data_IF_010448385727
#
_entry.id   IF_010448385727
#
_cell.length_a   1.000
_cell.length_b   1.000
_cell.length_c   1.000
_cell.angle_alpha   90.00
_cell.angle_beta   90.00
_cell.angle_gamma   90.00
#
_symmetry.space_group_name_H-M   'P 1'
#
loop_
_entity.id
_entity.type
_entity.pdbx_description
1 polymer ?
#
# COMPACT_ATOMS: atom_id res chain seq x y z
N UNK A 1 -6.26 10.57 -26.03
CA UNK A 1 -6.13 9.68 -26.53
C UNK A 1 -6.70 8.88 -25.09
N UNK A 2 -7.80 8.55 -24.51
CA UNK A 2 -7.76 7.99 -23.13
C UNK A 2 -7.59 6.63 -23.41
N UNK A 3 -6.31 5.74 -22.89
CA UNK A 3 -5.85 4.30 -23.20
C UNK A 3 -7.02 3.53 -22.79
N UNK A 4 -6.78 2.36 -23.48
CA UNK A 4 -7.93 1.31 -23.40
C UNK A 4 -7.96 0.83 -21.52
N UNK A 5 -6.86 0.91 -21.15
CA UNK A 5 -6.49 0.53 -19.70
C UNK A 5 -7.40 1.94 -18.53
N UNK A 6 -7.27 2.85 -18.71
CA UNK A 6 -7.86 4.27 -18.07
C UNK A 6 -9.68 4.38 -18.94
N UNK A 7 -9.73 4.23 -19.67
CA UNK A 7 -11.30 3.74 -20.58
C UNK A 7 -12.21 2.51 -19.24
N UNK A 8 -11.50 1.59 -19.18
CA UNK A 8 -12.03 0.76 -18.29
C UNK A 8 -12.14 1.17 -17.01
N UNK A 9 -10.90 1.29 -16.44
CA UNK A 9 -11.70 1.72 -14.44
C UNK A 9 -12.51 3.59 -14.80
N UNK A 10 -12.74 4.22 -15.85
CA UNK A 10 -13.76 5.32 -16.06
C UNK A 10 -15.20 4.56 -15.83
N UNK A 11 -15.34 3.16 -16.88
CA UNK A 11 -16.65 2.65 -17.25
C UNK A 11 -16.16 1.71 -15.88
N UNK A 12 -16.43 1.16 -15.12
CA UNK A 12 -16.39 0.71 -13.84
C UNK A 12 -16.71 1.29 -12.93
N UNK A 13 -16.20 2.50 -12.63
CA UNK A 13 -16.70 4.29 -12.07
C UNK A 13 -18.27 4.64 -11.93
N UNK A 14 -18.57 4.58 -13.29
CA UNK A 14 -19.48 5.15 -13.89
C UNK A 14 -20.80 4.34 -13.58
N UNK A 15 -19.62 2.33 -14.11
CA UNK A 15 -21.09 1.86 -13.06
C UNK A 15 -21.24 1.70 -11.93
N UNK A 16 -20.65 1.91 -11.35
CA UNK A 16 -20.47 1.65 -9.79
C UNK A 16 -21.80 2.79 -9.55
N UNK A 17 -21.17 4.04 -9.86
CA UNK A 17 -22.11 4.89 -9.22
C UNK A 17 -23.93 5.08 -9.60
N UNK A 18 -23.99 4.64 -10.63
CA UNK A 18 -25.37 4.05 -11.62
C UNK A 18 -25.93 3.07 -10.61
N UNK A 19 -25.26 2.16 -10.26
CA UNK A 19 -25.65 1.18 -8.99
C UNK A 19 -26.08 1.39 -7.94
N UNK A 20 -25.25 2.50 -7.43
CA UNK A 20 -25.67 3.03 -6.02
C UNK A 20 -27.08 4.45 -6.27
N UNK A 21 -26.80 4.71 -7.31
CA UNK A 21 -27.97 5.69 -7.66
C UNK A 21 -29.44 4.46 -7.66
N UNK A 22 -29.28 3.41 -8.36
CA UNK A 22 -30.49 2.41 -8.60
C UNK A 22 -30.90 1.75 -7.28
N UNK A 23 -30.07 1.64 -6.53
CA UNK A 23 -29.96 0.97 -5.00
C UNK A 23 -30.78 1.81 -4.30
N UNK A 24 -30.34 3.40 -4.35
CA UNK A 24 -30.90 4.15 -3.44
C UNK A 24 -32.29 4.56 -4.55
N UNK A 25 -33.21 4.81 -5.43
CA UNK A 25 -34.43 4.40 -6.21
C UNK A 25 -35.08 3.83 -5.37
N UNK A 26 -34.50 2.48 -5.26
CA UNK A 26 -34.98 1.19 -5.09
C UNK A 26 -35.43 1.62 -3.34
N UNK A 27 -34.32 1.83 -1.99
CA UNK A 27 -34.50 2.08 -1.23
C UNK A 27 -35.88 3.21 -0.90
N UNK A 28 -35.63 4.07 -1.41
CA UNK A 28 -37.07 5.04 -1.53
C UNK A 28 -38.07 4.24 -1.93
N UNK A 29 -38.37 3.01 -2.68
CA UNK A 29 -39.53 3.06 -2.75
C UNK A 29 -40.10 2.18 -2.23
N UNK A 30 -38.96 1.07 -1.42
CA UNK A 30 -39.51 0.30 -0.52
C UNK A 30 -40.13 1.62 1.01
N UNK A 31 -39.50 2.40 0.88
CA UNK A 31 -39.58 3.05 1.96
C UNK A 31 -40.87 3.62 1.55
N UNK A 32 -41.07 4.24 0.56
CA UNK A 32 -42.67 5.20 -0.01
C UNK A 32 -43.92 3.98 0.62
N UNK A 33 -43.60 2.74 0.32
CA UNK A 33 -44.47 1.98 0.17
C UNK A 33 -44.77 0.80 1.33
N UNK A 34 -44.09 1.55 2.73
CA UNK A 34 -43.91 0.51 3.68
C UNK A 34 -43.72 -0.55 3.48
N UNK A 35 -42.84 -1.26 2.04
CA UNK A 35 -42.49 -2.40 2.35
C UNK A 35 -41.22 -2.93 3.04
N UNK A 36 -40.21 -1.87 3.59
CA UNK A 36 -39.14 -2.60 4.38
C UNK A 36 -39.18 -2.84 5.39
N UNK A 37 -38.59 -3.78 6.21
CA UNK A 37 -38.14 -3.69 7.74
C UNK A 37 -36.31 -3.46 7.77
N UNK A 38 -36.27 -3.23 9.40
CA UNK A 38 -35.11 -3.42 9.76
C UNK A 38 -34.02 -4.25 9.43
N UNK A 39 -34.23 -5.47 8.63
CA UNK A 39 -33.36 -6.58 8.10
C UNK A 39 -33.00 -6.35 6.90
N UNK A 40 -34.01 -5.89 5.77
CA UNK A 40 -33.90 -5.23 4.82
C UNK A 40 -33.08 -3.75 4.37
N UNK A 41 -33.05 -2.59 5.89
CA UNK A 41 -32.58 -1.69 5.51
C UNK A 41 -30.95 -1.73 6.03
N UNK A 42 -31.04 -2.44 6.76
CA UNK A 42 -29.71 -2.96 7.11
C UNK A 42 -28.73 -3.42 6.17
N UNK A 43 -29.39 -4.48 5.21
CA UNK A 43 -28.79 -5.20 3.85
C UNK A 43 -28.49 -4.21 3.11
N UNK A 44 -29.44 -3.35 2.58
CA UNK A 44 -29.50 -2.56 2.10
C UNK A 44 -28.24 -1.68 2.16
N UNK A 45 -27.91 -1.08 3.33
CA UNK A 45 -27.00 -0.36 3.72
C UNK A 45 -25.43 -0.67 3.73
N UNK A 46 -25.33 -1.84 3.83
CA UNK A 46 -24.13 -2.90 3.93
C UNK A 46 -24.10 -3.25 2.68
N UNK A 47 -25.06 -3.25 1.90
CA UNK A 47 -24.57 -3.17 0.24
C UNK A 47 -23.69 -1.80 -0.23
N UNK A 48 -24.73 -0.65 0.16
CA UNK A 48 -24.02 0.46 -0.13
C UNK A 48 -22.72 0.81 0.02
N UNK A 49 -22.04 0.86 1.33
CA UNK A 49 -20.87 0.75 1.84
C UNK A 49 -19.66 0.04 1.32
N UNK A 50 -20.13 -1.59 1.20
CA UNK A 50 -19.53 -2.34 0.45
C UNK A 50 -19.24 -1.88 -1.20
N UNK A 51 -20.05 -1.13 -1.84
CA UNK A 51 -20.29 -0.61 -3.05
C UNK A 51 -19.31 0.54 -3.08
N UNK A 52 -19.49 1.33 -2.40
CA UNK A 52 -18.42 2.21 -1.97
C UNK A 52 -17.28 2.36 -1.34
N UNK A 53 -16.80 1.29 -0.78
CA UNK A 53 -15.17 1.24 -0.80
C UNK A 53 -14.91 -0.28 -1.21
N UNK A 54 -15.31 -0.52 -2.73
CA UNK A 54 -14.95 -1.50 -3.47
C UNK A 54 -13.42 -0.57 -4.03
N UNK A 55 -12.49 -1.41 -3.81
CA UNK A 55 -10.99 -1.02 -4.82
C UNK A 55 -10.70 -1.64 -5.42
N UNK A 56 -9.77 -1.43 -6.45
CA UNK A 56 -9.22 -2.04 -7.42
C UNK A 56 -7.58 -2.10 -7.09
N UNK A 57 -7.36 -3.39 -6.63
CA UNK A 57 -6.04 -3.58 -6.05
C UNK A 57 -5.31 -4.27 -6.99
N UNK A 58 -4.09 -3.95 -7.40
CA UNK A 58 -2.72 -4.65 -8.28
C UNK A 58 -1.87 -4.64 -7.37
N UNK A 59 -1.59 -5.99 -7.02
CA UNK A 59 0.12 -6.23 -7.14
C UNK A 59 1.17 -6.66 -7.77
N UNK A 60 1.99 -5.67 -8.00
CA UNK A 60 3.02 -5.55 -8.67
C UNK A 60 4.17 -6.46 -8.13
N UNK A 61 4.61 -7.83 -8.39
CA UNK A 61 5.37 -9.19 -8.09
C UNK A 61 6.43 -9.30 -9.35
N UNK A 62 7.61 -9.50 -8.73
CA UNK A 62 8.83 -9.58 -9.61
C UNK A 62 9.89 -9.63 -8.69
N UNK A 63 11.04 -10.92 -9.21
CA UNK A 63 12.08 -10.97 -8.91
C UNK A 63 13.04 -9.92 -8.97
N UNK A 64 14.06 -9.56 -7.98
CA UNK A 64 14.80 -8.62 -7.79
C UNK A 64 15.81 -7.54 -8.69
N UNK A 65 15.25 -6.33 -9.32
CA UNK A 65 15.84 -5.84 -10.14
C UNK A 65 15.31 -6.00 -11.94
N UNK A 66 14.03 -6.63 -11.68
CA UNK A 66 13.43 -7.16 -12.76
C UNK A 66 12.51 -5.42 -13.58
N UNK A 67 12.86 -4.24 -12.87
CA UNK A 67 12.17 -2.90 -13.28
C UNK A 67 10.70 -2.78 -13.07
N UNK A 68 10.22 -3.38 -12.30
CA UNK A 68 9.07 -3.06 -10.85
C UNK A 68 9.08 -1.48 -10.92
N UNK A 69 9.77 -1.23 -10.38
CA UNK A 69 9.81 0.07 -9.71
C UNK A 69 9.56 1.38 -11.41
N UNK A 70 10.17 0.93 -11.84
CA UNK A 70 10.28 1.84 -13.13
C UNK A 70 9.18 1.60 -14.05
N UNK A 71 8.12 0.22 -14.04
CA UNK A 71 7.31 0.03 -14.34
C UNK A 71 5.94 1.28 -13.72
N UNK A 72 6.17 0.85 -12.46
CA UNK A 72 5.23 2.04 -11.45
C UNK A 72 5.23 3.58 -11.42
N UNK A 73 6.61 3.81 -12.04
CA UNK A 73 6.84 5.02 -12.03
C UNK A 73 5.82 5.66 -13.61
N UNK A 74 6.20 4.58 -13.98
CA UNK A 74 5.57 4.46 -15.84
C UNK A 74 4.07 4.74 -15.97
N UNK A 75 3.27 4.24 -15.27
CA UNK A 75 2.21 4.28 -14.55
C UNK A 75 1.34 5.03 -14.26
N UNK A 76 2.18 5.26 -13.08
CA UNK A 76 1.74 6.66 -11.65
C UNK A 76 2.59 8.28 -11.63
N UNK A 77 3.53 7.74 -12.24
CA UNK A 77 4.39 8.97 -11.87
C UNK A 77 5.42 9.43 -13.45
N UNK A 78 4.50 9.16 -14.34
CA UNK A 78 5.06 9.62 -15.45
C UNK A 78 4.94 11.59 -15.73
N UNK A 79 3.71 11.92 -15.57
CA UNK A 79 4.21 13.30 -15.73
C UNK A 79 4.87 14.02 -14.77
N UNK A 80 5.13 13.78 -13.95
CA UNK A 80 6.07 14.01 -12.91
C UNK A 80 7.32 14.25 -13.12
N UNK A 81 7.79 13.94 -14.38
CA UNK A 81 8.94 13.98 -14.92
C UNK A 81 10.36 13.74 -14.45
N UNK A 82 10.23 12.77 -13.50
CA UNK A 82 11.49 12.35 -12.77
C UNK A 82 10.64 10.90 -11.95
N UNK A 83 11.73 10.02 -11.46
CA UNK A 83 11.18 8.76 -10.95
C UNK A 83 11.35 9.55 -9.50
N UNK A 84 10.08 8.53 -8.97
CA UNK A 84 9.42 8.90 -7.67
C UNK A 84 9.73 8.02 -6.43
N UNK A 85 9.21 6.35 -7.41
CA UNK A 85 10.09 5.39 -6.77
C UNK A 85 11.58 4.92 -7.12
N UNK A 86 12.12 5.09 -6.16
CA UNK A 86 13.52 4.53 -6.48
C UNK A 86 13.20 2.95 -7.28
N UNK A 87 14.46 3.20 -8.24
CA UNK A 87 14.38 2.31 -9.47
C UNK A 87 16.08 1.76 -9.75
N UNK A 88 16.71 2.82 -9.12
CA UNK A 88 18.36 1.99 -9.28
C UNK A 88 18.86 0.69 -8.81
N UNK A 89 19.74 0.25 -9.81
CA UNK A 89 19.80 -1.13 -9.79
C UNK A 89 20.84 -1.39 -8.37
N UNK A 90 20.76 -2.58 -7.64
CA UNK A 90 21.65 -2.55 -6.59
C UNK A 90 21.36 -1.99 -5.37
N UNK A 91 19.99 -1.68 -5.44
CA UNK A 91 18.66 -0.31 -4.18
C UNK A 91 17.81 -0.71 -4.51
N UNK A 92 17.26 -2.28 -4.08
CA UNK A 92 15.91 -2.78 -4.01
C UNK A 92 15.01 -2.47 -3.06
N UNK A 93 13.81 -2.43 -3.03
CA UNK A 93 13.31 -1.94 -2.06
C UNK A 93 12.87 -2.91 -1.07
N UNK A 94 13.23 -2.81 0.24
CA UNK A 94 13.59 -3.98 1.12
C UNK A 94 11.56 -4.27 2.01
N UNK A 95 11.19 -2.79 1.93
CA UNK A 95 9.91 -2.15 2.23
C UNK A 95 8.65 -2.29 1.36
N UNK A 96 7.67 -3.36 1.52
CA UNK A 96 6.47 -3.33 0.82
C UNK A 96 5.76 -1.89 0.76
N UNK A 97 5.79 -1.19 -0.57
CA UNK A 97 5.07 -0.04 -0.05
C UNK A 97 3.90 0.12 -1.48
N UNK A 98 2.90 0.49 -0.55
CA UNK A 98 1.27 0.96 -1.14
C UNK A 98 1.28 2.29 -1.82
N UNK A 99 0.93 2.54 -2.78
CA UNK A 99 -0.01 3.38 -3.44
C UNK A 99 -1.52 3.57 -3.41
N UNK A 100 -1.58 4.33 -2.80
CA UNK A 100 -3.27 4.40 -2.80
C UNK A 100 -3.50 6.11 -2.79
N UNK A 101 -5.05 6.29 -3.39
CA UNK A 101 -6.00 8.05 -3.43
C UNK A 101 -6.66 7.63 -2.49
N UNK A 102 -6.89 8.28 -1.21
CA UNK A 102 -8.38 8.50 -0.28
C UNK A 102 -8.88 9.57 -0.73
N UNK A 103 -9.84 9.61 -0.91
CA UNK A 103 -10.53 10.90 -1.23
C UNK A 103 -10.49 11.30 0.03
N UNK A 104 -10.58 13.33 -0.15
CA UNK A 104 -10.59 14.10 0.89
C UNK A 104 -8.76 13.96 1.87
N UNK A 105 -8.33 13.13 1.71
CA UNK A 105 -7.25 12.87 2.27
C UNK A 105 -5.90 13.87 1.52
N UNK A 106 -5.09 14.42 2.68
CA UNK A 106 -4.06 15.42 1.90
C UNK A 106 -3.13 14.06 1.54
N UNK A 107 -1.73 14.34 0.27
CA UNK A 107 -0.94 13.80 -0.11
C UNK A 107 0.02 13.31 1.26
N UNK A 108 0.36 12.33 1.38
CA UNK A 108 0.94 11.99 3.04
C UNK A 108 1.92 10.72 2.34
N UNK A 109 3.07 10.56 3.39
CA UNK A 109 3.73 9.24 3.11
C UNK A 109 3.41 8.90 4.59
N UNK A 110 2.89 7.50 5.20
CA UNK A 110 3.14 7.18 6.33
C UNK A 110 4.33 5.82 6.42
N UNK A 111 4.65 5.97 7.32
CA UNK A 111 5.96 5.21 7.42
C UNK A 111 5.92 4.24 8.55
N UNK A 112 5.35 3.00 8.64
CA UNK A 112 5.92 1.82 9.91
C UNK A 112 7.10 1.32 10.63
N UNK A 113 7.38 2.03 11.19
CA UNK A 113 8.70 0.59 11.75
C UNK A 113 8.70 -0.35 11.43
N UNK A 114 10.42 -0.77 11.38
CA UNK A 114 10.16 -2.25 11.51
C UNK A 114 10.16 -2.93 12.74
N UNK A 115 10.47 -1.78 14.06
CA UNK A 115 10.44 -2.60 15.01
C UNK A 115 9.02 -3.47 15.25
N UNK A 116 7.84 -3.15 14.88
CA UNK A 116 6.66 -3.21 15.42
C UNK A 116 6.26 -4.92 14.49
N UNK A 117 7.26 -5.31 14.26
CA UNK A 117 7.08 -6.75 13.69
C UNK A 117 7.17 -7.72 15.63
N UNK A 118 8.02 -7.27 16.57
CA UNK A 118 7.73 -7.57 17.42
C UNK A 118 6.62 -7.58 18.44
N UNK A 119 5.41 -6.56 18.37
CA UNK A 119 4.16 -6.66 18.75
C UNK A 119 3.09 -7.51 18.22
N UNK A 120 3.53 -8.51 17.11
CA UNK A 120 2.72 -9.57 16.48
C UNK A 120 1.58 -9.10 15.78
N UNK A 121 1.30 -7.82 16.05
CA UNK A 121 0.01 -6.95 15.17
C UNK A 121 -0.10 -7.07 13.88
N UNK A 122 -1.40 -6.85 13.49
CA UNK A 122 -1.67 -7.93 12.24
C UNK A 122 -1.07 -6.04 11.14
N UNK A 123 -1.06 -5.85 10.04
CA UNK A 123 -1.25 -4.79 9.22
C UNK A 123 -2.28 -3.82 9.11
N UNK A 124 -3.40 -4.87 9.12
CA UNK A 124 -5.23 -4.13 9.15
C UNK A 124 -5.00 -3.58 10.97
N UNK A 125 -4.60 -4.36 11.66
CA UNK A 125 -4.68 -3.85 13.16
C UNK A 125 -3.59 -2.81 13.24
N UNK A 126 -2.51 -2.97 12.98
CA UNK A 126 -1.46 -1.42 12.80
C UNK A 126 -2.19 -0.23 12.15
N UNK A 127 -2.97 -0.35 11.08
CA UNK A 127 -3.33 0.99 10.42
C UNK A 127 -4.21 1.37 10.76
N UNK A 128 -5.18 1.24 11.88
CA UNK A 128 -6.07 1.88 12.70
C UNK A 128 -5.32 2.56 13.92
N UNK A 129 -4.08 2.36 14.38
CA UNK A 129 -3.50 3.06 15.44
C UNK A 129 -2.16 4.11 14.78
N UNK A 130 -2.87 5.44 14.48
CA UNK A 130 -1.89 6.59 13.99
C UNK A 130 -0.53 6.91 14.48
N UNK A 131 -0.45 6.64 15.63
CA UNK A 131 0.51 6.61 16.31
C UNK A 131 1.61 5.69 15.87
N UNK A 132 1.02 4.74 15.54
CA UNK A 132 1.97 3.74 15.39
C UNK A 132 3.31 4.10 13.98
N UNK A 133 2.69 4.95 13.44
CA UNK A 133 3.06 5.40 11.96
C UNK A 133 3.47 6.69 11.94
N UNK A 134 5.20 7.13 11.19
CA UNK A 134 5.59 8.15 10.88
C UNK A 134 5.16 8.83 9.53
N UNK A 135 4.71 10.30 9.76
CA UNK A 135 4.17 10.79 9.02
C UNK A 135 4.73 11.61 8.07
N UNK A 136 4.81 11.69 7.19
CA UNK A 136 5.21 13.13 6.15
C UNK A 136 4.55 13.61 5.46
N UNK A 137 4.04 14.80 5.45
CA UNK A 137 3.16 15.65 4.37
C UNK A 137 3.88 15.92 3.23
N UNK A 138 3.32 15.42 1.81
CA UNK A 138 3.13 15.74 0.64
C UNK A 138 3.00 16.76 0.12
N UNK A 139 2.12 17.62 0.83
CA UNK A 139 1.89 19.05 0.48
C UNK A 139 2.81 19.74 0.08
N UNK A 140 2.52 20.86 -0.82
CA UNK A 140 3.21 22.07 -1.45
C UNK A 140 4.58 21.43 -2.24
N UNK A 141 4.66 20.38 -2.60
CA UNK A 141 6.14 19.81 -3.32
C UNK A 141 6.01 20.00 -5.26
N UNK A 142 7.27 20.29 -5.52
CA UNK A 142 7.48 19.65 -6.79
C UNK A 142 7.98 18.35 -6.27
N UNK A 143 7.42 17.45 -8.23
CA UNK A 143 7.89 15.97 -7.76
C UNK A 143 9.38 15.87 -7.17
N UNK A 144 10.32 16.60 -7.32
CA UNK A 144 11.38 16.50 -5.85
C UNK A 144 11.18 16.25 -4.85
N UNK A 145 10.04 16.87 -3.57
CA UNK A 145 10.15 16.22 -2.70
C UNK A 145 9.33 15.22 -2.14
N UNK A 146 8.16 14.64 -3.07
CA UNK A 146 7.85 13.55 -3.11
C UNK A 146 8.51 12.71 -3.57
N UNK A 147 9.62 12.69 -4.67
CA UNK A 147 10.91 11.67 -4.83
C UNK A 147 11.91 11.29 -3.55
N UNK A 148 12.15 12.53 -2.95
CA UNK A 148 13.03 12.30 -1.29
C UNK A 148 12.12 12.19 -0.19
N UNK A 149 10.95 12.37 -0.32
CA UNK A 149 9.86 11.34 0.85
C UNK A 149 10.00 10.02 0.48
N UNK A 150 10.03 9.63 -0.64
CA UNK A 150 9.29 8.43 -1.11
C UNK A 150 10.88 7.43 -0.59
N UNK A 151 12.16 8.50 -0.95
CA UNK A 151 13.91 7.58 -1.13
C UNK A 151 13.38 7.11 0.36
N UNK A 152 12.72 7.48 1.74
CA UNK A 152 12.55 6.96 2.74
C UNK A 152 12.19 5.41 2.45
N UNK A 153 11.51 4.87 1.61
CA UNK A 153 11.33 3.71 1.82
C UNK A 153 12.41 2.53 1.32
N UNK A 154 13.68 3.22 0.75
CA UNK A 154 14.42 2.73 0.89
C UNK A 154 15.62 2.33 1.84
N UNK A 155 15.35 3.11 3.12
CA UNK A 155 16.21 3.39 3.92
C UNK A 155 16.48 1.54 4.65
N UNK A 156 17.55 1.61 5.11
CA UNK A 156 17.91 0.32 5.55
C UNK A 156 19.03 0.65 6.61
N UNK A 157 19.38 -0.34 7.69
CA UNK A 157 20.22 -0.58 8.52
C UNK A 157 20.47 -1.89 8.94
N UNK A 158 22.55 -1.96 9.59
CA UNK A 158 22.72 -3.10 9.77
C UNK A 158 22.44 -3.36 11.34
N UNK A 159 22.14 -4.69 11.51
CA UNK A 159 22.17 -4.92 12.66
C UNK A 159 22.65 -6.84 12.92
N UNK A 160 22.95 -6.98 14.51
CA UNK A 160 23.38 -8.46 14.37
C UNK A 160 22.66 -8.94 13.97
N UNK A 161 22.88 -10.82 13.86
CA UNK A 161 22.33 -11.87 13.71
C UNK A 161 21.08 -11.92 14.24
N UNK A 162 21.37 -11.78 15.86
CA UNK A 162 19.77 -12.42 16.64
C UNK A 162 19.14 -11.10 17.03
N UNK A 163 19.11 -9.62 16.23
CA UNK A 163 17.99 -8.88 16.08
C UNK A 163 17.38 -9.42 14.51
N UNK A 164 18.09 -9.44 13.58
CA UNK A 164 17.36 -10.00 12.49
C UNK A 164 16.48 -11.28 12.56
N UNK A 165 17.22 -12.21 13.16
CA UNK A 165 16.23 -13.28 13.42
C UNK A 165 15.21 -13.09 14.36
N UNK A 166 14.83 -12.07 15.33
CA UNK A 166 14.05 -11.66 16.50
C UNK A 166 13.05 -10.90 15.32
N UNK A 167 13.39 -10.30 14.58
CA UNK A 167 12.79 -9.74 13.30
C UNK A 167 12.15 -9.92 11.80
N UNK A 168 12.37 -11.38 12.22
CA UNK A 168 12.05 -12.12 11.42
C UNK A 168 12.98 -12.26 9.85
N UNK A 169 13.98 -11.77 9.78
CA UNK A 169 15.34 -11.49 8.62
C UNK A 169 16.11 -12.67 8.71
N UNK A 170 16.33 -13.78 9.84
CA UNK A 170 17.24 -14.62 9.40
C UNK A 170 16.40 -16.01 10.07
N UNK A 171 16.78 -16.76 9.88
CA UNK A 171 16.62 -18.44 9.75
C UNK A 171 17.84 -19.54 10.26
N UNK A 172 17.75 -19.81 10.93
CA UNK A 172 19.25 -20.87 11.72
C UNK A 172 18.88 -22.22 11.12
N UNK A 173 17.75 -22.80 10.90
CA UNK A 173 17.29 -24.10 10.10
C UNK A 173 17.71 -24.41 8.83
N UNK A 174 19.00 -25.34 8.64
CA UNK A 174 19.19 -25.08 7.48
C UNK A 174 18.66 -25.92 6.28
N UNK A 175 18.07 -26.81 7.15
CA UNK A 175 17.26 -28.02 6.20
C UNK A 175 15.47 -26.84 5.82
N UNK A 176 15.18 -25.28 6.05
CA UNK A 176 14.25 -25.24 5.98
C UNK A 176 14.57 -24.32 4.72
N UNK A 177 13.68 -24.01 3.56
CA UNK A 177 13.78 -23.77 1.86
C UNK A 177 14.40 -22.31 2.51
N UNK A 178 13.80 -21.46 3.35
CA UNK A 178 13.54 -20.09 4.00
C UNK A 178 15.11 -19.89 4.21
N UNK A 179 16.15 -20.78 4.45
CA UNK A 179 17.34 -20.40 5.04
C UNK A 179 18.12 -20.04 3.82
N UNK A 180 17.74 -20.96 2.53
CA UNK A 180 18.46 -20.10 1.52
C UNK A 180 18.44 -18.98 0.80
N UNK A 181 17.40 -18.48 1.24
CA UNK A 181 16.90 -16.71 1.11
C UNK A 181 17.73 -15.77 2.37
N UNK A 182 18.11 -16.00 3.31
CA UNK A 182 19.04 -15.43 4.29
C UNK A 182 19.82 -14.26 3.56
N UNK A 183 19.95 -13.73 4.00
CA UNK A 183 20.45 -11.64 3.61
C UNK A 183 22.25 -12.52 3.85
N UNK A 184 23.03 -11.66 3.14
CA UNK A 184 24.24 -12.16 2.90
C UNK A 184 25.31 -10.87 4.09
N UNK A 185 25.73 -11.88 5.07
CA UNK A 185 26.22 -10.83 6.10
C UNK A 185 26.97 -10.14 5.57
N UNK A 186 28.08 -8.73 6.05
CA UNK A 186 28.66 -8.20 5.97
C UNK A 186 29.79 -8.71 6.71
N UNK A 187 31.36 -7.83 6.51
CA UNK A 187 32.38 -8.35 6.78
C UNK A 187 32.36 -8.77 8.27
N UNK A 188 31.67 -8.03 9.06
CA UNK A 188 31.41 -8.31 10.36
C UNK A 188 30.44 -9.16 10.93
N UNK A 189 29.83 -9.54 10.12
CA UNK A 189 28.77 -10.82 10.60
C UNK A 189 27.33 -10.25 10.71
N UNK A 190 26.87 -8.91 10.91
CA UNK A 190 25.64 -8.37 10.35
C UNK A 190 24.94 -8.40 9.65
N UNK A 191 23.56 -8.22 9.65
CA UNK A 191 22.40 -8.33 8.24
C UNK A 191 21.95 -6.97 8.44
N UNK A 192 21.86 -6.42 6.73
CA UNK A 192 20.96 -5.26 6.40
C UNK A 192 19.59 -5.67 6.64
N UNK A 193 19.34 -5.18 7.12
CA UNK A 193 17.28 -4.70 7.30
C UNK A 193 16.51 -3.83 7.03
N UNK A 194 15.73 -3.44 6.65
CA UNK A 194 14.74 -2.55 5.99
C UNK A 194 14.57 -1.74 7.48
N UNK A 195 14.75 -0.27 7.40
CA UNK A 195 14.18 0.66 8.55
C UNK A 195 12.45 0.28 8.77
N UNK A 196 12.11 0.52 7.54
CA UNK A 196 10.37 0.32 7.58
C UNK A 196 9.44 -0.89 7.34
N UNK A 197 8.88 -1.26 8.18
CA UNK A 197 8.19 -2.47 7.85
C UNK A 197 7.11 -2.59 6.65
N UNK A 198 6.41 -1.23 6.57
CA UNK A 198 5.44 -1.07 5.66
C UNK A 198 5.89 0.40 5.07
N UNK A 199 4.97 0.87 4.03
CA UNK A 199 5.05 2.33 3.46
C UNK A 199 3.62 2.86 3.11
N UNK A 200 2.94 3.71 3.28
CA UNK A 200 1.59 4.07 2.44
C UNK A 200 2.21 5.35 2.29
N UNK A 201 1.84 5.36 0.53
CA UNK A 201 1.41 6.83 0.00
C UNK A 201 0.60 7.08 -0.30
N UNK A 202 -0.32 7.81 -0.14
CA UNK A 202 -1.50 8.72 -0.70
C UNK A 202 -1.08 9.56 -1.55
N UNK A 203 -1.22 9.39 -3.05
CA UNK A 203 -1.32 10.55 -4.05
C UNK A 203 -1.93 10.51 -5.12
#
# INVERSE_FOLDING_TARGET
MTTPFAGNFDALGRWRATLLDRLAVVQRFVADHELGDATSDAFVAALRERIANDKVVVAFVAEFSRGKSELINAIFFADTGRRVLPATPGRTTMCPVELACEPGQLASLALLPIETRHEGASLADLRQRPRAWTQHSLQGGAAEQLSEAVAQVMRTRWVDKDEARALGFWNDERDDERAQDNPTPDAAGRIEIPVWRHALVNY
#
